data_IF_564548075436
#
_entry.id   IF_564548075436
#
_cell.length_a   1.000
_cell.length_b   1.000
_cell.length_c   1.000
_cell.angle_alpha   90.00
_cell.angle_beta   90.00
_cell.angle_gamma   90.00
#
_symmetry.space_group_name_H-M   'P 1'
#
loop_
_entity.id
_entity.type
_entity.pdbx_description
1 polymer ?
#
# COMPACT_ATOMS: atom_id res chain seq x y z
N UNK A 1 16.86 -1.77 -16.70
CA UNK A 1 16.31 -3.01 -16.52
C UNK A 1 14.87 -2.49 -16.13
N UNK A 2 13.84 -2.64 -17.47
CA UNK A 2 12.38 -1.87 -17.69
C UNK A 2 11.45 -3.45 -16.73
N UNK A 3 11.64 -3.39 -15.91
CA UNK A 3 10.52 -4.08 -15.12
C UNK A 3 9.40 -3.70 -15.05
N UNK A 4 8.55 -4.20 -15.83
CA UNK A 4 7.14 -3.46 -16.00
C UNK A 4 6.26 -4.75 -14.85
N UNK A 5 5.62 -3.77 -13.69
CA UNK A 5 4.95 -4.20 -12.90
C UNK A 5 3.86 -5.16 -13.50
N UNK A 6 3.70 -6.25 -12.89
CA UNK A 6 2.78 -7.35 -13.29
C UNK A 6 1.09 -6.89 -12.55
N UNK A 7 0.16 -6.86 -13.64
CA UNK A 7 -0.94 -6.22 -13.78
C UNK A 7 -1.89 -7.27 -14.48
N UNK A 8 -3.41 -7.23 -13.96
CA UNK A 8 -4.60 -8.13 -14.67
C UNK A 8 -4.15 -9.93 -14.95
N UNK A 9 -3.64 -10.37 -14.26
CA UNK A 9 -2.88 -11.77 -14.79
C UNK A 9 -4.21 -12.86 -15.08
N UNK A 10 -4.06 -13.31 -15.86
CA UNK A 10 -5.38 -14.30 -16.47
C UNK A 10 -5.50 -15.11 -14.98
N UNK A 11 -6.96 -15.56 -15.03
CA UNK A 11 -7.26 -16.85 -13.74
C UNK A 11 -8.19 -17.37 -14.56
N UNK A 12 -8.12 -18.87 -14.10
CA UNK A 12 -8.86 -19.67 -15.11
C UNK A 12 -9.48 -20.72 -13.64
N UNK A 13 -10.83 -20.98 -13.43
CA UNK A 13 -11.61 -19.84 -13.36
C UNK A 13 -11.69 -18.41 -13.22
N UNK A 14 -12.50 -17.66 -13.91
CA UNK A 14 -12.16 -16.16 -13.18
C UNK A 14 -12.20 -15.78 -12.00
N UNK A 15 -11.11 -15.24 -11.29
CA UNK A 15 -11.03 -14.42 -10.33
C UNK A 15 -12.26 -13.56 -10.15
N UNK A 16 -12.81 -13.95 -8.45
CA UNK A 16 -13.95 -12.72 -8.09
C UNK A 16 -12.99 -12.62 -6.77
N UNK A 17 -13.53 -11.06 -6.36
CA UNK A 17 -13.34 -10.85 -4.80
C UNK A 17 -15.07 -11.09 -4.04
N UNK A 18 -14.09 -11.53 -2.89
CA UNK A 18 -15.12 -12.48 -1.98
C UNK A 18 -14.89 -10.59 -0.97
N UNK A 19 -16.26 -10.28 -0.87
CA UNK A 19 -16.37 -9.26 -0.14
C UNK A 19 -15.76 -9.79 1.75
N UNK A 20 -14.96 -8.48 1.71
CA UNK A 20 -14.76 -8.47 3.50
C UNK A 20 -15.72 -8.45 4.35
N UNK A 21 -16.08 -9.54 5.06
CA UNK A 21 -17.51 -9.06 6.16
C UNK A 21 -17.35 -8.73 7.43
N UNK A 22 -16.34 -9.26 7.93
CA UNK A 22 -15.49 -9.37 9.12
C UNK A 22 -15.25 -7.92 9.38
N UNK A 23 -15.50 -7.66 10.65
CA UNK A 23 -15.59 -6.17 10.90
C UNK A 23 -14.19 -5.95 11.97
N UNK A 24 -13.61 -6.36 12.40
CA UNK A 24 -12.12 -6.68 12.70
C UNK A 24 -11.30 -6.65 11.78
N UNK A 25 -11.54 -7.30 10.41
CA UNK A 25 -10.76 -7.19 9.66
C UNK A 25 -10.79 -6.07 8.46
N UNK A 26 -12.17 -5.67 8.71
CA UNK A 26 -12.19 -4.25 7.75
C UNK A 26 -11.28 -3.37 8.35
N UNK A 27 -11.74 -2.73 10.15
CA UNK A 27 -11.09 -2.18 10.86
C UNK A 27 -9.63 -2.10 10.85
N UNK A 28 -8.82 -3.19 10.66
CA UNK A 28 -7.43 -3.16 10.84
C UNK A 28 -6.89 -2.55 9.18
N UNK A 29 -8.36 -3.09 8.32
CA UNK A 29 -7.57 -2.70 6.74
C UNK A 29 -7.52 -1.30 6.27
N UNK A 30 -8.97 -0.78 6.76
CA UNK A 30 -9.31 0.19 6.70
C UNK A 30 -8.09 0.84 7.31
N UNK A 31 -7.43 1.25 8.57
CA UNK A 31 -6.59 1.60 9.53
C UNK A 31 -5.13 1.79 8.53
N UNK A 32 -5.29 0.73 8.12
CA UNK A 32 -3.38 0.33 7.20
C UNK A 32 -3.46 0.76 6.11
N UNK A 33 -4.82 0.43 4.88
CA UNK A 33 -4.54 0.94 3.66
C UNK A 33 -6.23 1.72 3.35
N UNK A 34 -6.17 2.90 4.06
CA UNK A 34 -7.38 3.62 3.47
C UNK A 34 -8.03 4.36 2.57
N UNK A 35 -9.10 4.23 2.13
CA UNK A 35 -9.39 4.84 0.80
C UNK A 35 -10.03 6.36 0.47
N UNK A 36 -8.92 6.91 0.18
CA UNK A 36 -9.04 8.14 0.52
C UNK A 36 -9.66 8.71 -0.33
N UNK A 37 -9.91 8.64 -1.72
CA UNK A 37 -11.04 8.83 -2.63
C UNK A 37 -12.56 8.49 -2.34
N UNK A 38 -12.73 7.87 -0.90
CA UNK A 38 -14.38 8.00 -0.71
C UNK A 38 -14.36 8.01 0.89
N UNK A 39 -15.50 8.50 1.27
CA UNK A 39 -15.94 8.46 2.93
C UNK A 39 -15.61 7.45 3.66
N UNK A 40 -15.00 7.15 5.21
CA UNK A 40 -15.19 6.11 5.35
C UNK A 40 -16.27 4.88 5.40
N UNK A 41 -17.69 5.31 5.91
CA UNK A 41 -18.24 4.34 5.75
C UNK A 41 -18.51 3.57 4.73
N UNK A 42 -18.40 4.59 3.48
CA UNK A 42 -18.85 4.20 1.90
C UNK A 42 -17.51 3.70 1.53
N UNK A 43 -16.55 3.83 1.93
CA UNK A 43 -15.16 3.07 1.78
C UNK A 43 -15.39 1.37 2.18
N UNK A 44 -15.48 1.82 3.53
CA UNK A 44 -15.93 0.16 4.33
C UNK A 44 -17.07 -0.39 3.78
N UNK A 45 -18.11 -0.56 3.19
CA UNK A 45 -19.43 -1.14 2.62
C UNK A 45 -18.51 -1.34 1.67
N UNK A 46 -18.17 -0.81 0.53
CA UNK A 46 -18.08 -0.77 -0.88
C UNK A 46 -16.44 -1.54 -1.40
N UNK A 47 -15.77 -1.53 -0.44
CA UNK A 47 -14.03 -2.19 -0.70
C UNK A 47 -13.86 -1.31 -2.37
N UNK A 48 -13.88 -0.87 -2.76
CA UNK A 48 -13.38 -0.59 -4.06
C UNK A 48 -12.18 -0.54 -4.29
N UNK A 49 -11.36 -0.03 -3.63
CA UNK A 49 -10.52 0.48 -3.64
C UNK A 49 -9.38 -1.13 -3.60
N UNK A 50 -10.06 -1.69 -2.57
CA UNK A 50 -9.67 -3.43 -2.10
C UNK A 50 -9.43 -4.45 -3.39
N UNK A 51 -10.71 -4.24 -3.50
CA UNK A 51 -11.63 -5.09 -4.71
C UNK A 51 -10.86 -5.04 -5.85
N UNK A 52 -10.39 -3.51 -6.75
CA UNK A 52 -9.39 -3.10 -7.38
C UNK A 52 -7.81 -3.65 -7.52
N UNK A 53 -7.13 -3.60 -6.10
CA UNK A 53 -5.79 -4.04 -6.20
C UNK A 53 -5.75 -5.56 -6.17
N UNK A 54 -7.01 -5.89 -5.64
CA UNK A 54 -6.71 -7.68 -5.39
C UNK A 54 -7.05 -8.15 -7.11
N UNK A 55 -8.36 -7.71 -7.58
CA UNK A 55 -8.32 -8.31 -8.73
C UNK A 55 -7.01 -7.99 -10.08
N UNK A 56 -6.64 -6.66 -9.88
CA UNK A 56 -5.36 -6.48 -10.66
C UNK A 56 -3.94 -6.55 -10.36
N UNK A 57 -3.67 -6.81 -9.08
CA UNK A 57 -2.01 -7.72 -8.62
C UNK A 57 -2.68 -8.50 -7.94
N UNK A 58 -3.37 -8.92 -6.80
CA UNK A 58 -3.54 -10.03 -6.23
C UNK A 58 -3.49 -11.34 -7.49
N UNK A 59 -4.35 -11.15 -8.42
CA UNK A 59 -4.23 -11.98 -9.45
C UNK A 59 -3.30 -12.77 -10.33
N UNK A 60 -2.32 -12.09 -9.63
CA UNK A 60 -0.52 -12.37 -10.03
C UNK A 60 -0.10 -12.84 -9.51
N UNK A 61 -0.33 -12.94 -8.00
CA UNK A 61 -0.07 -13.82 -7.04
C UNK A 61 -0.63 -15.04 -6.56
N UNK A 62 -2.14 -15.21 -7.22
CA UNK A 62 -3.54 -16.24 -6.50
C UNK A 62 -2.74 -17.60 -6.09
N UNK A 63 -1.97 -18.29 -6.85
CA UNK A 63 -1.21 -19.44 -6.49
C UNK A 63 -0.65 -19.25 -5.04
N UNK A 64 0.07 -18.58 -4.49
CA UNK A 64 0.22 -18.21 -3.58
C UNK A 64 -0.56 -17.85 -2.53
N UNK A 65 -1.42 -16.79 -2.68
CA UNK A 65 -1.56 -15.63 -1.60
C UNK A 65 -2.94 -15.84 -2.27
N UNK A 66 -4.05 -16.63 -1.50
CA UNK A 66 -5.23 -15.98 -1.66
C UNK A 66 -5.44 -14.70 -1.17
N UNK A 67 -7.24 -14.27 -1.60
CA UNK A 67 -7.49 -13.31 -1.19
C UNK A 67 -7.15 -12.93 0.46
N UNK A 68 -7.64 -13.68 1.06
CA UNK A 68 -7.57 -13.28 2.73
C UNK A 68 -5.73 -13.50 3.23
N UNK A 69 -4.93 -14.51 2.68
CA UNK A 69 -3.53 -14.03 2.64
C UNK A 69 -2.75 -13.15 2.01
N UNK A 70 -3.25 -12.53 0.72
CA UNK A 70 -3.09 -11.50 0.01
C UNK A 70 -3.51 -10.04 0.91
N UNK A 71 -4.34 -10.15 1.69
CA UNK A 71 -4.40 -8.56 2.50
C UNK A 71 -3.20 -8.73 3.86
N UNK A 72 -3.30 -10.45 4.20
CA UNK A 72 -2.69 -9.70 5.75
C UNK A 72 -1.58 -9.81 5.84
N UNK A 73 -0.70 -10.59 4.27
CA UNK A 73 0.77 -10.19 3.74
C UNK A 73 0.77 -8.47 3.82
N UNK A 74 -0.48 -7.84 2.98
CA UNK A 74 0.14 -6.40 2.83
C UNK A 74 -0.01 -5.72 4.26
N UNK A 75 -0.91 -6.35 4.99
CA UNK A 75 -1.36 -5.40 6.69
C UNK A 75 0.12 -5.66 7.33
N UNK A 76 0.91 -6.94 7.07
CA UNK A 76 2.09 -7.15 7.82
C UNK A 76 3.56 -6.79 7.49
N UNK A 77 3.12 -6.33 6.28
CA UNK A 77 4.35 -5.56 5.95
C UNK A 77 4.61 -4.29 6.24
N UNK A 78 3.35 -3.51 6.08
CA UNK A 78 3.01 -2.56 6.37
C UNK A 78 3.07 -1.92 7.89
N UNK A 79 2.95 -3.31 8.97
CA UNK A 79 3.32 -2.63 10.49
C UNK A 79 5.09 -3.26 10.47
N UNK A 80 5.47 -4.09 9.36
CA UNK A 80 7.05 -4.34 9.50
C UNK A 80 7.79 -3.19 9.57
N UNK A 81 7.14 -2.27 8.64
CA UNK A 81 7.99 -1.03 8.22
C UNK A 81 7.25 0.40 8.77
N UNK A 82 7.80 0.66 9.74
CA UNK A 82 7.33 2.24 10.27
C UNK A 82 7.76 3.10 9.15
N UNK A 83 8.16 3.90 8.33
CA UNK A 83 8.42 4.56 7.52
C UNK A 83 8.50 6.01 8.57
N UNK A 84 7.13 6.12 8.82
CA UNK A 84 7.22 8.06 9.42
C UNK A 84 8.36 7.33 10.73
N UNK A 85 7.89 6.60 11.73
CA UNK A 85 9.33 6.70 12.57
C UNK A 85 10.39 6.57 12.19
N UNK A 86 11.05 5.77 11.42
CA UNK A 86 12.14 5.78 10.85
C UNK A 86 13.03 7.36 9.93
N UNK A 87 12.03 7.75 9.37
CA UNK A 87 11.95 8.86 9.31
C UNK A 87 12.43 10.17 9.87
N UNK A 88 11.79 10.37 11.28
CA UNK A 88 11.74 10.87 12.17
C UNK A 88 12.84 10.65 13.17
N UNK A 89 13.43 9.60 12.76
CA UNK A 89 14.94 9.14 14.08
C UNK A 89 16.05 9.36 13.27
N UNK A 90 16.20 9.86 12.00
CA UNK A 90 17.12 10.30 11.23
C UNK A 90 16.56 11.81 10.90
N UNK A 91 15.63 12.58 11.73
CA UNK A 91 15.39 14.17 11.74
C UNK A 91 14.38 14.38 10.23
N UNK A 92 13.98 13.27 9.31
CA UNK A 92 12.96 13.91 8.31
C UNK A 92 11.54 13.86 8.59
N UNK A 93 10.88 14.98 9.23
CA UNK A 93 9.46 15.05 9.44
C UNK A 93 8.64 16.08 8.08
N UNK A 94 7.38 15.52 8.02
CA UNK A 94 6.38 16.09 7.33
C UNK A 94 6.62 17.66 7.77
N UNK A 95 6.33 18.20 6.32
CA UNK A 95 6.62 19.89 6.73
C UNK A 95 7.82 20.94 6.14
N UNK A 96 8.90 20.14 5.93
CA UNK A 96 9.83 20.52 5.20
C UNK A 96 10.75 20.04 4.01
N UNK A 97 11.73 20.02 3.15
CA UNK A 97 12.55 19.64 2.37
C UNK A 97 14.03 18.96 2.59
N UNK A 98 13.88 17.70 2.14
CA UNK A 98 15.07 17.01 2.40
C UNK A 98 15.69 16.37 1.12
N UNK A 99 17.02 16.02 0.87
CA UNK A 99 17.62 16.07 0.00
C UNK A 99 17.49 14.57 -0.03
N UNK A 100 16.84 14.04 -1.44
CA UNK A 100 16.89 12.46 -1.74
C UNK A 100 17.46 11.39 -1.49
N UNK A 101 18.49 11.52 -1.25
CA UNK A 101 19.68 10.64 -0.58
C UNK A 101 19.48 10.04 0.80
N UNK A 102 19.14 11.38 1.71
CA UNK A 102 19.15 11.39 3.31
C UNK A 102 17.59 10.60 2.91
N UNK A 103 16.82 10.61 2.46
CA UNK A 103 15.17 9.98 2.60
C UNK A 103 15.47 8.39 2.42
N UNK A 104 16.74 8.27 1.20
CA UNK A 104 16.46 7.05 0.94
C UNK A 104 17.59 6.13 2.14
N UNK A 105 18.51 6.69 2.23
CA UNK A 105 19.45 6.16 3.23
C UNK A 105 19.03 5.96 4.73
N UNK A 106 17.43 6.80 4.65
CA UNK A 106 17.28 6.47 6.02
C UNK A 106 15.82 5.09 5.90
N UNK A 107 15.00 5.28 4.68
CA UNK A 107 14.44 4.23 4.88
C UNK A 107 15.19 2.59 4.59
N UNK A 108 16.39 3.12 3.83
CA UNK A 108 17.53 1.66 3.96
C UNK A 108 17.98 0.79 4.97
N UNK A 109 17.99 1.46 5.79
CA UNK A 109 18.05 1.20 7.56
C UNK A 109 17.31 0.31 7.96
N UNK A 110 16.04 0.04 7.29
CA UNK A 110 14.50 -0.80 7.98
C UNK A 110 14.37 -1.67 6.58
N UNK A 111 14.55 -1.37 5.49
CA UNK A 111 14.15 -1.81 4.16
C UNK A 111 15.85 -2.78 3.92
N UNK A 112 16.61 -2.71 4.43
CA UNK A 112 17.91 -3.45 3.82
C UNK A 112 18.49 -3.25 2.56
N UNK A 113 17.81 -2.84 1.32
CA UNK A 113 17.63 -2.41 0.13
C UNK A 113 17.29 -1.34 0.00
N UNK A 114 17.64 -0.36 -0.70
CA UNK A 114 17.64 0.89 -1.53
C UNK A 114 16.02 1.55 -1.45
N UNK A 115 15.26 1.92 -1.24
CA UNK A 115 13.75 1.98 -1.94
C UNK A 115 13.55 2.66 -3.50
N UNK A 116 12.54 2.62 -3.93
CA UNK A 116 11.93 3.10 -4.96
C UNK A 116 11.06 4.48 -4.69
N UNK A 117 11.55 5.60 -4.49
CA UNK A 117 11.09 6.73 -3.99
C UNK A 117 10.21 7.38 -5.38
N UNK A 118 8.91 7.74 -5.08
CA UNK A 118 8.13 8.55 -6.32
C UNK A 118 7.41 9.18 -5.58
N UNK A 119 7.83 10.92 -6.57
CA UNK A 119 7.41 11.94 -6.34
C UNK A 119 6.57 12.78 -7.17
N UNK A 120 5.29 13.33 -6.31
CA UNK A 120 4.78 14.28 -6.67
C UNK A 120 5.10 15.97 -6.90
N UNK A 121 4.83 16.51 -8.03
CA UNK A 121 4.97 18.03 -7.59
C UNK A 121 3.43 18.65 -7.29
N UNK A 122 3.59 19.67 -6.42
CA UNK A 122 3.09 20.05 -5.56
C UNK A 122 2.75 21.30 -6.65
N UNK A 123 1.74 21.72 -7.22
CA UNK A 123 1.39 23.07 -7.43
C UNK A 123 1.31 24.15 -6.99
N UNK A 124 2.15 25.71 -7.06
CA UNK A 124 1.91 26.44 -5.87
C UNK A 124 0.42 26.95 -5.73
N UNK A 125 -0.03 26.97 -4.41
CA UNK A 125 -1.58 27.03 -4.20
C UNK A 125 -2.56 26.27 -3.39
N UNK A 126 -2.01 25.00 -3.61
CA UNK A 126 -2.35 24.01 -2.61
C UNK A 126 -2.13 23.26 -1.27
N UNK A 127 -2.36 24.37 -0.30
CA UNK A 127 -2.34 24.10 0.96
C UNK A 127 -2.83 22.92 1.65
#
# INVERSE_FOLDING_TARGET
NNSVMLNNCPVYPQLRYNKITDQRKVSELDKRWPQLKYENDFGRDKQYLWKNEFLKHGSCSIKRYKQPAYFDLSMNLKDKFDLLSTLRNHGITPGSTYDLGDIEKAIKTVSIKVPSLKCVEKHPGNV
#
